data_IF_580698047061
#
_entry.id   IF_580698047061
#
_cell.length_a   1.000
_cell.length_b   1.000
_cell.length_c   1.000
_cell.angle_alpha   90.00
_cell.angle_beta   90.00
_cell.angle_gamma   90.00
#
_symmetry.space_group_name_H-M   'P 1'
#
loop_
_entity.id
_entity.type
_entity.pdbx_description
1 polymer ?
#
# COMPACT_ATOMS: atom_id res chain seq x y z
N UNK A 1 17.09 35.08 19.47
CA UNK A 1 15.82 35.10 19.06
C UNK A 1 15.33 33.79 17.96
N UNK A 2 14.39 33.93 18.15
CA UNK A 2 14.03 32.18 16.91
C UNK A 2 13.83 32.67 15.16
N UNK A 3 14.26 32.17 14.54
CA UNK A 3 14.26 32.31 13.28
C UNK A 3 14.37 31.33 12.34
N UNK A 4 14.37 31.12 10.83
CA UNK A 4 13.75 29.86 10.35
C UNK A 4 15.34 29.34 10.16
N UNK A 5 16.78 29.85 10.79
CA UNK A 5 18.10 29.17 10.05
C UNK A 5 18.21 28.20 11.90
N UNK A 6 17.29 28.83 13.03
CA UNK A 6 17.88 28.26 14.16
C UNK A 6 16.47 27.34 14.74
N UNK A 7 15.49 27.88 14.16
CA UNK A 7 13.80 26.61 14.57
C UNK A 7 14.01 25.21 14.39
N UNK A 8 14.06 24.74 15.37
CA UNK A 8 14.68 23.15 16.08
C UNK A 8 13.33 21.90 15.55
N UNK A 9 11.96 22.23 15.17
CA UNK A 9 11.44 21.97 14.34
C UNK A 9 11.13 22.25 12.75
N UNK A 10 12.57 23.48 12.08
CA UNK A 10 12.19 23.37 10.81
C UNK A 10 13.09 22.28 10.33
N UNK A 11 12.90 21.40 8.99
CA UNK A 11 13.18 20.22 8.29
C UNK A 11 13.81 21.11 7.17
N UNK A 12 15.37 20.53 6.63
CA UNK A 12 15.16 20.92 5.16
C UNK A 12 14.48 19.93 4.22
N UNK A 13 15.17 18.51 3.77
CA UNK A 13 14.44 17.71 2.69
C UNK A 13 14.10 16.12 3.88
N UNK A 14 14.41 16.20 4.67
CA UNK A 14 14.24 15.18 6.06
C UNK A 14 12.73 14.57 5.29
N UNK A 15 12.34 13.35 5.66
CA UNK A 15 11.11 12.61 5.58
C UNK A 15 11.01 11.97 6.55
N UNK A 16 9.40 11.70 6.76
CA UNK A 16 9.75 10.54 8.48
C UNK A 16 10.48 9.12 8.18
N UNK A 17 10.96 8.58 7.34
CA UNK A 17 11.55 7.31 7.16
C UNK A 17 12.45 7.83 7.30
N UNK A 18 13.43 8.74 7.24
CA UNK A 18 14.63 9.64 7.38
C UNK A 18 14.74 9.94 8.79
N UNK A 19 14.06 10.36 9.39
CA UNK A 19 13.98 10.64 11.10
C UNK A 19 13.79 9.64 11.98
N UNK A 20 12.93 8.40 11.35
CA UNK A 20 12.93 7.20 12.55
C UNK A 20 14.24 6.51 12.13
N UNK A 21 14.41 6.24 10.86
CA UNK A 21 15.83 6.14 10.71
C UNK A 21 17.48 6.55 11.41
N UNK A 22 16.82 7.53 11.79
CA UNK A 22 17.94 8.08 12.33
C UNK A 22 17.84 8.24 14.02
N UNK A 23 17.06 7.53 14.45
CA UNK A 23 16.47 7.64 15.44
C UNK A 23 15.81 9.37 16.43
N UNK A 24 15.68 9.79 15.31
CA UNK A 24 15.29 11.12 15.27
C UNK A 24 13.68 11.61 15.31
N UNK A 25 12.61 10.95 15.57
CA UNK A 25 11.52 10.45 15.47
C UNK A 25 10.65 11.67 16.64
N UNK A 26 11.20 11.74 17.51
CA UNK A 26 11.03 13.27 18.21
C UNK A 26 10.54 14.72 17.39
N UNK A 27 11.54 14.47 16.10
CA UNK A 27 10.85 15.50 15.41
C UNK A 27 9.77 15.70 14.52
N UNK A 28 8.81 14.55 14.57
CA UNK A 28 7.68 14.36 14.03
C UNK A 28 6.38 14.67 15.09
N UNK A 29 6.65 14.69 16.44
CA UNK A 29 5.74 14.86 17.27
C UNK A 29 5.73 16.39 17.94
N UNK A 30 4.70 16.77 18.33
CA UNK A 30 4.64 17.62 19.41
C UNK A 30 4.52 17.65 20.55
N UNK A 31 3.96 16.48 21.27
CA UNK A 31 3.91 15.84 22.51
C UNK A 31 5.08 14.74 22.62
N UNK A 32 5.24 14.68 24.20
CA UNK A 32 6.22 13.67 24.43
C UNK A 32 5.68 12.29 24.72
N UNK A 33 4.09 11.99 24.28
CA UNK A 33 3.57 11.09 24.03
C UNK A 33 3.77 10.51 22.86
N UNK A 34 3.42 11.14 21.92
CA UNK A 34 4.14 10.97 20.17
C UNK A 34 2.59 10.89 19.55
N UNK A 35 1.46 11.78 20.56
CA UNK A 35 0.11 11.38 19.83
C UNK A 35 0.01 12.45 19.21
N UNK A 36 0.82 13.84 19.11
CA UNK A 36 0.11 14.62 18.06
C UNK A 36 1.73 14.77 16.75
N UNK A 37 0.97 14.91 15.64
CA UNK A 37 2.57 15.01 14.66
C UNK A 37 2.26 16.61 14.68
N UNK A 38 3.92 16.44 14.26
CA UNK A 38 4.23 17.65 14.13
C UNK A 38 3.73 18.20 12.40
N UNK A 39 3.24 18.81 12.54
CA UNK A 39 2.71 19.07 10.75
C UNK A 39 3.41 20.31 10.46
N UNK A 40 4.22 21.12 11.46
CA UNK A 40 4.75 22.45 10.85
C UNK A 40 6.09 21.87 9.96
N UNK A 41 6.52 21.06 10.79
CA UNK A 41 8.33 20.34 9.79
C UNK A 41 7.51 19.34 8.88
N UNK A 42 6.35 19.18 8.62
CA UNK A 42 5.71 18.36 7.31
C UNK A 42 5.84 19.28 5.95
N UNK A 43 5.11 20.45 6.49
CA UNK A 43 4.38 21.77 5.59
C UNK A 43 5.62 22.85 5.79
N UNK A 44 6.30 22.98 6.54
CA UNK A 44 7.40 24.42 6.19
C UNK A 44 8.34 23.64 5.96
N UNK A 45 9.31 24.00 5.19
CA UNK A 45 10.73 23.72 5.04
C UNK A 45 11.83 25.07 5.14
N UNK A 46 12.60 24.77 5.79
CA UNK A 46 13.92 26.01 5.48
C UNK A 46 14.11 26.27 4.27
N UNK A 47 14.20 25.40 3.01
CA UNK A 47 14.15 25.76 1.63
C UNK A 47 12.72 26.97 1.35
N UNK A 48 12.02 27.08 1.87
CA UNK A 48 10.87 27.88 1.76
C UNK A 48 11.30 29.49 1.81
N UNK A 49 12.16 29.52 2.48
CA UNK A 49 12.72 31.04 3.11
C UNK A 49 13.81 31.39 1.98
N UNK A 50 14.61 30.37 1.86
CA UNK A 50 16.39 30.88 1.04
C UNK A 50 15.95 31.07 -0.44
N UNK A 51 14.92 31.23 -1.18
CA UNK A 51 14.72 31.90 -2.56
C UNK A 51 15.34 33.09 -3.02
N UNK A 52 16.46 33.16 -3.92
CA UNK A 52 17.12 34.00 -4.34
C UNK A 52 16.37 35.56 -4.78
N UNK A 53 15.23 35.15 -5.96
CA UNK A 53 14.25 36.09 -5.84
C UNK A 53 13.60 36.96 -5.35
N UNK A 54 14.37 38.26 -5.21
CA UNK A 54 13.80 39.22 -3.91
C UNK A 54 12.36 39.79 -4.06
N UNK A 55 11.71 39.27 -5.36
CA UNK A 55 9.75 39.65 -5.46
C UNK A 55 9.04 38.39 -4.82
N UNK A 56 9.70 37.21 -4.40
CA UNK A 56 8.91 36.29 -3.80
C UNK A 56 8.51 36.46 -2.86
N UNK A 57 7.33 37.07 -2.05
CA UNK A 57 7.67 36.91 -0.65
C UNK A 57 7.25 35.53 0.12
N UNK A 58 7.74 35.39 1.29
CA UNK A 58 8.15 33.87 2.11
C UNK A 58 6.56 33.63 2.50
N UNK A 59 5.69 34.82 2.57
CA UNK A 59 4.23 33.99 2.95
C UNK A 59 3.71 33.22 1.51
N UNK A 60 3.78 33.81 0.70
CA UNK A 60 3.24 33.29 -0.54
C UNK A 60 3.38 31.61 -1.03
N UNK A 61 4.64 31.38 -0.72
CA UNK A 61 5.00 29.95 -0.56
C UNK A 61 4.54 28.81 0.33
N UNK A 62 4.54 29.53 1.80
CA UNK A 62 4.31 28.70 3.01
C UNK A 62 2.48 28.84 2.45
N UNK A 63 2.24 27.22 3.50
CA UNK A 63 0.97 27.12 3.70
C UNK A 63 0.23 28.12 4.86
N UNK A 64 -1.05 27.95 4.86
CA UNK A 64 -1.87 28.89 5.55
C UNK A 64 -3.02 27.80 6.51
N UNK A 65 -3.16 28.08 7.64
CA UNK A 65 -4.28 27.37 8.19
C UNK A 65 -5.73 27.79 8.50
N UNK A 66 -6.69 27.34 8.31
CA UNK A 66 -7.92 27.97 8.86
C UNK A 66 -8.15 27.34 10.75
N UNK A 67 -7.67 28.20 11.48
CA UNK A 67 -8.36 28.25 12.62
C UNK A 67 -9.57 28.54 13.61
N UNK A 68 -9.49 27.24 14.69
CA UNK A 68 -10.84 27.74 15.81
C UNK A 68 -11.02 29.22 15.86
N UNK A 69 -12.42 29.82 16.20
CA UNK A 69 -12.87 31.03 16.28
C UNK A 69 -12.08 31.13 17.68
N UNK A 70 -11.68 29.93 18.85
CA UNK A 70 -10.86 30.41 19.81
C UNK A 70 -9.83 30.57 19.97
N UNK A 71 -9.19 29.95 19.06
CA UNK A 71 -7.75 29.95 19.11
C UNK A 71 -7.17 31.49 18.12
N UNK A 72 -8.16 31.92 17.09
CA UNK A 72 -7.97 33.13 16.38
C UNK A 72 -8.38 34.54 17.90
N UNK A 73 -9.57 34.34 18.70
CA UNK A 73 -9.48 35.19 19.82
C UNK A 73 -8.56 35.31 20.30
N UNK A 74 -7.60 33.86 20.86
CA UNK A 74 -6.05 34.09 21.17
C UNK A 74 -5.44 34.40 20.94
N UNK A 75 -5.17 34.57 19.68
CA UNK A 75 -4.16 35.14 18.73
C UNK A 75 -4.49 36.95 18.78
N UNK A 76 -5.96 37.06 18.59
CA UNK A 76 -5.91 38.60 18.24
C UNK A 76 -5.08 39.37 19.35
N UNK A 77 -5.83 39.10 20.57
CA UNK A 77 -5.08 39.21 22.32
C UNK A 77 -3.44 39.53 22.72
N UNK A 78 -3.04 38.56 21.69
CA UNK A 78 -1.68 38.74 21.59
C UNK A 78 -1.02 39.58 20.55
N UNK A 79 -1.58 40.03 19.67
CA UNK A 79 -1.28 41.04 18.26
C UNK A 79 -1.93 42.31 18.29
N UNK A 80 -1.31 42.89 19.40
CA UNK A 80 -1.70 44.45 19.69
C UNK A 80 -1.62 45.34 17.83
N UNK A 81 -1.06 44.91 17.52
CA UNK A 81 -1.01 45.64 16.07
C UNK A 81 -0.03 44.67 14.83
N UNK A 82 -0.37 45.32 13.68
CA UNK A 82 0.06 44.97 12.44
C UNK A 82 1.12 45.11 12.31
N UNK A 83 1.78 46.13 12.46
CA UNK A 83 3.18 46.55 12.20
C UNK A 83 3.97 45.58 13.83
N UNK A 84 3.45 45.12 14.98
CA UNK A 84 4.21 44.49 15.59
C UNK A 84 4.06 42.92 14.55
N UNK A 85 3.13 42.24 14.62
CA UNK A 85 3.05 40.78 13.80
C UNK A 85 4.13 40.91 12.04
N UNK A 86 4.52 42.01 11.47
CA UNK A 86 5.31 42.42 10.53
C UNK A 86 6.37 41.75 10.81
N UNK A 87 6.59 42.46 12.15
CA UNK A 87 8.00 42.98 12.61
C UNK A 87 8.38 41.26 13.48
N UNK A 88 7.21 40.26 14.20
CA UNK A 88 7.82 39.42 14.44
C UNK A 88 8.35 38.80 13.10
N UNK A 89 7.02 38.73 12.11
CA UNK A 89 7.06 37.49 10.89
C UNK A 89 8.77 38.02 9.93
N UNK A 90 9.13 39.57 10.22
CA UNK A 90 10.53 39.57 9.59
C UNK A 90 11.50 39.56 9.69
N UNK A 91 11.88 39.83 11.30
CA UNK A 91 12.95 38.84 12.26
C UNK A 91 12.90 37.67 12.09
N UNK A 92 11.65 37.00 12.11
CA UNK A 92 11.80 35.11 11.94
C UNK A 92 12.55 34.82 10.41
N UNK A 93 12.05 35.46 9.17
CA UNK A 93 12.19 35.19 7.83
C UNK A 93 13.26 35.94 7.48
N UNK A 94 13.71 36.46 8.18
CA UNK A 94 14.67 38.21 7.85
C UNK A 94 14.84 38.62 6.52
N UNK A 95 13.60 39.01 6.06
CA UNK A 95 12.87 39.44 5.30
C UNK A 95 11.78 40.73 5.25
N UNK A 96 11.73 41.43 4.48
CA UNK A 96 10.68 42.36 4.62
C UNK A 96 9.21 41.85 3.96
N UNK A 97 8.18 41.88 4.42
CA UNK A 97 6.94 41.18 4.76
C UNK A 97 6.01 41.97 4.26
N UNK A 98 5.42 42.31 3.46
CA UNK A 98 4.29 42.94 3.18
C UNK A 98 3.19 41.78 2.96
N UNK A 99 2.29 41.73 4.11
CA UNK A 99 1.04 40.91 3.90
C UNK A 99 0.07 41.85 4.86
N UNK A 100 -1.44 41.33 4.42
CA UNK A 100 -2.77 41.73 5.02
C UNK A 100 -2.75 41.11 6.44
N UNK A 101 -2.40 41.64 7.38
CA UNK A 101 -3.41 41.12 8.72
C UNK A 101 -4.26 40.65 8.62
N UNK A 102 -4.73 42.23 8.67
CA UNK A 102 -6.43 42.20 8.88
C UNK A 102 -7.49 41.28 8.17
N UNK A 103 -7.00 40.95 7.09
CA UNK A 103 -7.57 39.91 6.29
C UNK A 103 -7.28 38.07 6.73
N UNK A 104 -6.09 37.92 7.84
CA UNK A 104 -5.82 36.30 8.66
C UNK A 104 -6.80 36.64 9.74
N UNK A 105 -7.16 37.62 10.32
CA UNK A 105 -8.02 37.72 11.45
C UNK A 105 -9.70 37.91 10.68
N UNK A 106 -9.72 38.50 9.88
CA UNK A 106 -11.25 38.59 9.50
C UNK A 106 -11.38 37.31 9.18
N UNK A 107 -10.52 36.23 7.88
CA UNK A 107 -11.14 35.30 7.79
C UNK A 107 -10.77 34.10 8.59
N UNK A 108 -9.82 34.59 9.72
CA UNK A 108 -9.81 33.33 10.54
C UNK A 108 -8.57 32.42 9.62
N UNK A 109 -7.53 32.76 8.67
CA UNK A 109 -6.69 31.73 8.30
C UNK A 109 -5.60 32.65 7.99
N UNK A 110 -4.24 31.69 8.96
CA UNK A 110 -3.25 32.34 9.31
C UNK A 110 -1.64 31.71 8.25
N UNK A 111 -1.10 32.56 7.93
CA UNK A 111 0.25 31.37 7.64
C UNK A 111 0.88 30.42 8.99
N UNK A 112 0.81 29.16 7.96
CA UNK A 112 1.51 28.43 9.47
C UNK A 112 2.90 28.62 10.22
N UNK A 113 3.46 29.36 9.34
CA UNK A 113 4.70 29.81 10.43
C UNK A 113 4.31 30.80 11.29
N UNK A 114 3.03 31.55 11.42
CA UNK A 114 3.11 32.73 12.45
C UNK A 114 2.38 32.21 13.65
N UNK A 115 1.89 30.48 13.41
CA UNK A 115 1.67 30.12 14.60
C UNK A 115 2.51 29.48 15.48
N UNK A 116 3.53 28.75 14.53
CA UNK A 116 5.13 28.74 15.52
C UNK A 116 5.72 29.98 16.16
N UNK A 117 5.81 31.25 15.42
CA UNK A 117 6.55 32.25 15.73
C UNK A 117 5.87 32.65 17.26
N UNK A 118 4.15 32.75 17.19
CA UNK A 118 3.70 33.74 18.54
C UNK A 118 3.22 32.22 19.27
N UNK A 119 3.75 31.15 18.82
CA UNK A 119 3.37 29.70 20.26
C UNK A 119 5.10 29.89 21.49
N UNK A 120 4.51 30.40 22.69
CA UNK A 120 5.65 30.53 23.26
C UNK A 120 6.74 29.15 23.53
N UNK A 121 5.84 28.28 23.60
CA UNK A 121 6.71 27.00 23.57
C UNK A 121 5.73 25.58 22.51
N UNK A 122 6.30 24.49 22.42
CA UNK A 122 6.18 23.35 21.44
C UNK A 122 4.56 22.88 22.38
N UNK A 123 4.72 22.69 23.59
CA UNK A 123 3.10 22.01 24.05
C UNK A 123 2.05 23.26 23.61
N UNK A 124 2.49 24.74 23.60
CA UNK A 124 1.08 25.61 23.50
C UNK A 124 1.12 24.88 21.88
N UNK A 125 2.13 25.17 20.96
CA UNK A 125 2.07 24.94 19.57
C UNK A 125 0.95 23.55 19.02
N UNK A 126 1.49 22.52 19.57
CA UNK A 126 0.99 21.38 20.18
C UNK A 126 -0.57 21.35 20.16
N UNK A 127 -1.47 22.02 21.41
CA UNK A 127 -2.88 22.20 21.49
C UNK A 127 -3.03 22.61 19.77
N UNK A 128 -2.31 24.33 19.78
CA UNK A 128 -2.99 24.95 18.70
C UNK A 128 -3.01 23.85 17.38
N UNK A 129 -2.33 23.26 16.72
CA UNK A 129 -1.95 22.19 15.88
C UNK A 129 -3.67 21.73 15.69
N UNK A 130 -4.10 20.84 17.14
CA UNK A 130 -5.28 20.29 17.30
C UNK A 130 -6.78 21.47 16.89
N UNK A 131 -6.74 22.87 17.04
CA UNK A 131 -7.44 24.18 16.67
C UNK A 131 -7.56 23.96 15.12
N UNK A 132 -6.54 23.49 14.10
CA UNK A 132 -6.40 23.95 13.02
C UNK A 132 -7.22 23.41 12.22
N UNK A 133 -8.45 23.95 11.49
CA UNK A 133 -9.66 22.82 10.92
C UNK A 133 -9.05 22.44 9.60
N UNK A 134 -8.34 23.21 8.72
CA UNK A 134 -7.78 22.61 7.57
C UNK A 134 -6.40 23.53 7.14
N UNK A 135 -5.38 22.95 6.40
CA UNK A 135 -4.64 23.42 5.51
C UNK A 135 -5.06 24.45 4.30
N UNK A 136 -4.71 25.29 3.57
CA UNK A 136 -5.10 25.67 2.61
C UNK A 136 -3.19 26.54 1.95
N UNK A 137 -3.77 27.04 0.73
CA UNK A 137 -3.12 28.04 0.12
C UNK A 137 -3.02 29.50 0.52
N UNK A 138 -2.48 29.84 -0.18
CA UNK A 138 -2.08 32.05 0.39
C UNK A 138 -3.45 32.65 -0.23
N UNK A 139 -4.51 31.74 -1.28
CA UNK A 139 -5.67 32.61 -1.60
C UNK A 139 -7.39 31.70 -1.06
N UNK A 140 -6.65 30.33 -0.48
CA UNK A 140 -7.63 30.05 0.34
C UNK A 140 -8.65 29.17 -0.44
N UNK A 141 -8.26 28.57 -1.75
CA UNK A 141 -8.85 28.10 -2.41
C UNK A 141 -8.57 26.34 -2.58
N UNK A 142 -6.98 25.43 -2.33
CA UNK A 142 -7.40 24.81 -2.00
C UNK A 142 -7.15 23.79 -0.40
N UNK A 143 -8.12 23.57 -0.11
CA UNK A 143 -8.39 22.57 0.86
C UNK A 143 -7.85 20.91 1.72
N UNK A 144 -7.12 20.89 2.70
CA UNK A 144 -6.52 20.10 2.91
C UNK A 144 -6.87 19.68 4.22
N UNK A 145 -7.46 18.52 4.91
CA UNK A 145 -7.74 18.52 6.62
C UNK A 145 -6.72 17.14 6.57
N UNK A 146 -5.44 17.62 7.36
CA UNK A 146 -4.72 17.29 7.81
C UNK A 146 -4.85 16.34 8.63
N UNK A 147 -4.32 14.73 9.04
CA UNK A 147 -4.42 14.44 10.14
C UNK A 147 -3.56 14.62 10.77
N UNK A 148 -4.06 15.21 12.23
CA UNK A 148 -3.33 15.78 13.16
C UNK A 148 -2.69 14.95 14.28
N UNK A 149 -3.42 13.53 14.36
CA UNK A 149 -2.61 12.80 15.45
C UNK A 149 -1.86 11.25 14.98
N UNK A 150 -1.41 10.44 15.39
CA UNK A 150 -0.99 9.38 14.90
C UNK A 150 -1.84 8.46 14.37
N UNK A 151 -2.81 8.51 15.51
CA UNK A 151 -4.08 7.17 15.12
C UNK A 151 -5.00 7.65 13.97
N UNK A 152 -5.15 9.04 13.27
CA UNK A 152 -5.72 9.61 12.51
C UNK A 152 -4.72 9.31 10.97
N UNK A 153 -3.60 9.64 10.97
CA UNK A 153 -2.21 9.09 9.90
C UNK A 153 -2.34 7.62 9.88
N UNK A 154 -2.65 6.83 10.42
CA UNK A 154 -2.39 5.02 10.75
C UNK A 154 -3.82 4.91 10.43
N UNK A 155 -4.72 5.83 9.81
CA UNK A 155 -5.93 5.33 9.42
C UNK A 155 -6.26 4.26 8.05
N UNK A 156 -6.96 3.25 8.29
CA UNK A 156 -6.71 2.04 7.48
C UNK A 156 -6.86 2.76 5.82
N UNK A 157 -7.98 3.58 5.54
CA UNK A 157 -8.06 3.95 4.20
C UNK A 157 -6.94 5.00 3.59
N UNK A 158 -6.54 5.75 4.66
CA UNK A 158 -5.07 6.68 4.21
C UNK A 158 -4.05 5.75 4.08
N UNK A 159 -3.79 4.37 4.69
CA UNK A 159 -2.27 3.34 4.19
C UNK A 159 -2.76 2.64 2.86
N UNK A 160 -3.74 2.75 2.94
CA UNK A 160 -4.36 1.76 1.25
C UNK A 160 -3.77 2.79 -0.03
N UNK A 161 -4.54 3.92 0.39
CA UNK A 161 -4.38 5.30 -0.38
C UNK A 161 -3.13 5.22 -0.61
N UNK A 162 -1.80 5.31 0.40
CA UNK A 162 -0.42 5.07 -0.34
C UNK A 162 0.15 4.14 -0.76
N UNK A 163 -0.70 2.91 -0.50
CA UNK A 163 -0.12 1.58 -0.83
C UNK A 163 -0.43 1.27 -2.84
N UNK A 164 -1.41 2.31 -2.66
CA UNK A 164 -2.08 2.81 -4.64
C UNK A 164 -1.15 3.72 -5.01
N UNK A 165 -0.51 4.76 -4.02
CA UNK A 165 0.35 5.55 -4.61
C UNK A 165 1.44 5.60 -4.68
N UNK A 166 1.99 4.27 -3.84
CA UNK A 166 3.57 4.20 -4.12
C UNK A 166 3.70 3.29 -5.37
N UNK A 167 2.57 2.05 -6.11
CA UNK A 167 2.50 2.02 -6.97
C UNK A 167 2.19 2.81 -8.29
N UNK A 168 1.15 2.97 -8.40
CA UNK A 168 0.80 3.64 -10.13
C UNK A 168 0.85 4.98 -9.62
N UNK A 169 0.41 5.74 -8.30
CA UNK A 169 0.72 7.13 -7.77
C UNK A 169 1.84 7.84 -8.43
N UNK A 170 1.32 9.26 -8.76
CA UNK A 170 2.43 10.02 -9.13
C UNK A 170 2.60 11.62 -8.37
N UNK A 171 3.61 12.07 -7.92
CA UNK A 171 3.95 13.32 -7.66
C UNK A 171 4.67 14.01 -8.51
N UNK A 172 3.98 15.43 -8.98
CA UNK A 172 4.95 15.82 -10.08
C UNK A 172 6.28 16.46 -9.59
N UNK A 173 7.20 16.59 -10.70
CA UNK A 173 8.53 17.35 -9.81
C UNK A 173 8.44 18.37 -9.03
N UNK A 174 7.17 19.19 -8.89
CA UNK A 174 6.84 20.95 -8.45
C UNK A 174 6.19 20.08 -7.30
N UNK A 175 6.08 19.05 -7.05
CA UNK A 175 5.60 18.29 -5.69
C UNK A 175 3.79 19.69 -5.51
N UNK A 176 3.38 19.77 -6.44
CA UNK A 176 1.91 20.64 -6.90
C UNK A 176 0.92 19.60 -6.95
N UNK A 177 1.16 18.67 -7.67
CA UNK A 177 -0.24 17.44 -8.55
C UNK A 177 0.50 16.06 -8.25
N UNK A 178 -0.93 15.64 -7.72
CA UNK A 178 -0.68 14.37 -7.33
C UNK A 178 -1.64 13.63 -8.65
N UNK A 179 -0.83 12.35 -9.21
CA UNK A 179 -2.11 11.67 -10.04
C UNK A 179 -1.89 9.95 -10.10
N UNK A 180 -2.73 9.38 -10.32
CA UNK A 180 -3.20 8.27 -10.38
C UNK A 180 -3.81 7.72 -11.50
N UNK A 181 -3.29 6.69 -12.44
CA UNK A 181 -4.18 5.94 -13.57
C UNK A 181 -4.67 4.98 -13.43
N UNK A 182 -5.65 4.11 -13.84
CA UNK A 182 -5.88 2.62 -14.07
C UNK A 182 -6.78 2.64 -15.52
N UNK A 183 -6.68 1.53 -15.74
CA UNK A 183 -7.58 0.87 -16.86
C UNK A 183 -7.29 -0.10 -17.95
N UNK A 184 -8.09 -0.33 -18.86
CA UNK A 184 -8.31 -1.26 -19.59
C UNK A 184 -8.77 -1.29 -20.73
N UNK A 185 -8.14 -2.08 -22.33
CA UNK A 185 -8.73 -2.34 -23.21
C UNK A 185 -10.06 -3.11 -23.56
N UNK A 186 -10.39 -3.71 -22.33
CA UNK A 186 -11.60 -4.24 -22.53
C UNK A 186 -12.79 -3.50 -21.61
N UNK A 187 -13.81 -3.72 -22.42
CA UNK A 187 -14.41 -2.51 -22.06
C UNK A 187 -15.37 -2.93 -20.35
N UNK A 188 -15.81 -3.94 -20.29
CA UNK A 188 -16.31 -4.58 -18.78
C UNK A 188 -14.93 -4.74 -17.88
N UNK A 189 -13.74 -4.84 -18.08
CA UNK A 189 -12.72 -4.12 -17.24
C UNK A 189 -12.40 -3.08 -16.86
N UNK A 190 -12.34 -2.02 -18.25
CA UNK A 190 -12.16 -0.74 -17.90
C UNK A 190 -13.47 -0.18 -17.34
N UNK A 191 -14.82 -0.74 -16.65
CA UNK A 191 -15.85 -0.28 -15.79
C UNK A 191 -15.59 -0.50 -14.57
N UNK A 192 -14.86 -1.53 -14.51
CA UNK A 192 -13.93 -1.84 -12.83
C UNK A 192 -12.97 -0.90 -12.50
N UNK A 193 -12.21 -0.74 -13.85
CA UNK A 193 -11.48 1.07 -13.41
C UNK A 193 -11.99 1.90 -12.96
N UNK A 194 -13.02 2.20 -13.62
CA UNK A 194 -13.81 3.20 -13.04
C UNK A 194 -14.42 3.39 -11.73
N UNK A 195 -14.46 2.37 -11.33
CA UNK A 195 -15.35 2.52 -10.22
C UNK A 195 -14.03 2.22 -9.12
N UNK A 196 -13.07 1.46 -9.03
CA UNK A 196 -11.95 1.68 -8.46
C UNK A 196 -11.49 3.24 -8.49
N UNK A 197 -11.28 3.68 -9.03
CA UNK A 197 -10.93 5.12 -9.46
C UNK A 197 -11.92 6.26 -8.84
N UNK A 198 -13.28 5.85 -8.77
CA UNK A 198 -14.29 7.02 -8.24
C UNK A 198 -14.29 6.35 -6.87
N UNK A 199 -13.92 4.96 -6.18
CA UNK A 199 -13.62 4.65 -4.93
C UNK A 199 -12.33 5.00 -4.12
N UNK A 200 -11.59 5.35 -4.95
CA UNK A 200 -10.03 6.44 -4.64
C UNK A 200 -10.29 8.00 -4.14
N UNK A 201 -11.39 8.08 -4.99
CA UNK A 201 -11.34 9.44 -4.97
C UNK A 201 -12.44 9.80 -3.58
N UNK A 202 -13.54 8.82 -3.29
CA UNK A 202 -14.38 8.78 -2.30
C UNK A 202 -13.31 8.88 -1.42
N UNK A 203 -12.70 7.93 -1.44
CA UNK A 203 -11.70 8.13 0.33
C UNK A 203 -11.34 9.48 0.60
N UNK A 204 -10.54 9.88 -0.34
CA UNK A 204 -10.08 11.65 -0.75
C UNK A 204 -10.79 12.41 -0.16
N UNK A 205 -12.20 12.66 -0.11
CA UNK A 205 -12.77 13.04 0.25
C UNK A 205 -12.94 13.87 1.95
N UNK A 206 -12.34 12.92 2.32
CA UNK A 206 -12.16 12.99 3.99
C UNK A 206 -10.95 14.42 4.20
N UNK A 207 -9.84 14.63 2.96
CA UNK A 207 -8.58 14.87 2.79
C UNK A 207 -8.61 15.96 2.52
N UNK A 208 -9.24 16.04 1.03
CA UNK A 208 -9.22 17.18 0.11
C UNK A 208 -10.80 17.33 -0.61
N UNK A 209 -10.77 18.81 -0.86
CA UNK A 209 -12.65 19.18 -1.49
C UNK A 209 -11.99 19.15 -2.95
N UNK A 210 -11.06 19.19 -4.01
CA UNK A 210 -11.11 19.08 -4.91
C UNK A 210 -10.46 18.38 -5.65
N UNK A 211 -10.66 17.31 -6.82
CA UNK A 211 -9.61 16.48 -7.51
C UNK A 211 -11.06 16.60 -8.35
N UNK A 212 -10.20 15.88 -9.68
CA UNK A 212 -10.25 15.38 -10.91
C UNK A 212 -10.97 14.59 -11.98
N UNK A 213 -11.66 13.80 -12.20
CA UNK A 213 -11.49 12.49 -12.69
C UNK A 213 -11.59 12.66 -14.06
N UNK A 214 -10.74 12.04 -14.79
CA UNK A 214 -10.68 12.60 -16.23
C UNK A 214 -11.31 10.72 -16.99
N UNK A 215 -11.94 11.15 -18.16
CA UNK A 215 -11.97 9.42 -18.70
C UNK A 215 -11.25 9.71 -20.31
N UNK A 216 -10.89 8.62 -20.54
CA UNK A 216 -9.92 8.22 -22.10
C UNK A 216 -10.75 7.05 -22.53
N UNK A 217 -10.40 6.94 -23.56
CA UNK A 217 -10.73 5.85 -24.11
C UNK A 217 -10.73 4.47 -23.77
N UNK A 218 -9.15 3.71 -22.84
CA UNK A 218 -9.40 3.30 -22.28
C UNK A 218 -8.16 3.28 -20.84
N UNK A 219 -9.09 4.01 -20.24
CA UNK A 219 -8.37 4.31 -18.85
C UNK A 219 -9.26 5.89 -18.11
N UNK A 220 -8.98 5.63 -16.85
CA UNK A 220 -9.71 7.22 -15.91
C UNK A 220 -8.30 7.55 -15.26
N UNK A 221 -8.21 8.93 -15.25
CA UNK A 221 -6.77 9.48 -14.00
C UNK A 221 -7.63 10.17 -13.41
N UNK A 222 -7.11 9.92 -12.21
CA UNK A 222 -7.44 10.52 -11.13
C UNK A 222 -6.13 12.03 -10.82
N UNK A 223 -6.92 13.01 -10.49
CA UNK A 223 -5.84 14.04 -10.79
C UNK A 223 -6.21 14.78 -9.59
N UNK A 224 -5.41 15.23 -8.57
CA UNK A 224 -5.20 16.43 -7.16
C UNK A 224 -4.57 17.18 -7.38
N UNK A 225 -4.96 18.48 -7.82
CA UNK A 225 -4.34 19.79 -7.82
C UNK A 225 -3.74 20.03 -6.16
N UNK A 226 -2.99 19.56 -5.02
CA UNK A 226 -3.22 19.77 -3.76
C UNK A 226 -1.71 20.09 -3.42
N UNK A 227 -1.11 20.98 -3.30
CA UNK A 227 0.69 21.00 -2.95
C UNK A 227 0.77 20.58 -1.69
N UNK A 228 -0.23 20.84 -0.47
CA UNK A 228 -0.60 20.15 0.41
C UNK A 228 -0.89 18.80 0.77
N UNK A 229 -1.53 18.37 0.14
CA UNK A 229 -1.22 16.97 0.28
C UNK A 229 -0.13 15.99 -0.61
N UNK A 230 0.25 16.73 -1.33
CA UNK A 230 2.01 16.14 -2.62
C UNK A 230 3.00 16.66 -0.81
N UNK A 231 3.19 17.28 -0.17
CA UNK A 231 3.84 17.60 0.90
C UNK A 231 3.45 16.65 1.62
N UNK A 232 2.42 15.91 1.91
CA UNK A 232 2.17 15.35 3.24
C UNK A 232 2.46 13.74 2.82
N UNK A 233 2.38 13.74 1.59
CA UNK A 233 2.60 11.89 1.10
C UNK A 233 3.92 11.89 0.83
N UNK A 234 4.92 13.29 0.35
CA UNK A 234 6.24 13.07 0.95
C UNK A 234 7.07 13.00 1.93
N UNK A 235 6.29 13.82 2.90
CA UNK A 235 6.83 13.75 4.16
C UNK A 235 6.72 12.74 5.25
N UNK A 236 5.62 12.09 5.55
CA UNK A 236 5.04 11.35 6.05
C UNK A 236 5.56 10.00 5.28
N UNK A 237 5.23 9.67 4.12
CA UNK A 237 4.89 7.91 3.50
C UNK A 237 6.52 8.20 2.28
N UNK A 238 6.86 9.12 2.44
CA UNK A 238 8.28 9.43 1.41
C UNK A 238 8.24 8.86 0.17
N UNK A 239 7.38 9.50 -0.16
CA UNK A 239 6.40 9.31 -2.00
C UNK A 239 7.29 10.14 -2.47
N UNK A 240 8.45 9.94 -3.61
CA UNK A 240 9.13 11.00 -4.28
C UNK A 240 8.54 12.06 -4.75
N UNK A 241 9.18 12.90 -5.10
CA UNK A 241 8.59 14.13 -6.18
C UNK A 241 8.93 13.80 -7.47
N UNK A 242 8.35 13.32 -8.53
CA UNK A 242 8.75 13.11 -9.70
C UNK A 242 9.03 11.70 -10.17
N UNK A 243 9.61 11.38 -10.95
CA UNK A 243 9.51 9.89 -11.62
C UNK A 243 10.69 9.09 -10.20
N UNK A 244 10.07 8.04 -10.12
CA UNK A 244 10.13 6.72 -9.06
C UNK A 244 11.67 6.38 -9.75
N UNK A 245 11.85 6.46 -10.78
CA UNK A 245 12.78 5.96 -11.16
C UNK A 245 14.16 5.78 -10.68
N UNK A 246 15.18 5.13 -10.27
CA UNK A 246 15.51 5.57 -9.46
C UNK A 246 15.93 6.42 -8.20
N UNK A 247 15.00 6.06 -7.36
CA UNK A 247 14.34 6.35 -6.04
C UNK A 247 14.04 4.62 -5.68
N UNK A 248 15.25 4.84 -3.66
CA UNK A 248 14.50 3.67 -3.21
C UNK A 248 13.62 3.82 -2.46
N UNK A 249 12.40 3.21 -3.33
CA UNK A 249 10.84 3.69 -2.18
C UNK A 249 11.22 2.00 -1.50
N UNK A 250 10.25 2.77 -0.25
CA UNK A 250 10.05 1.38 0.54
C UNK A 250 8.60 1.68 1.77
N UNK A 251 8.55 1.06 2.23
CA UNK A 251 7.30 0.55 3.33
C UNK A 251 7.23 2.17 4.10
N UNK A 252 6.70 3.02 4.46
CA UNK A 252 6.86 3.53 5.73
C UNK A 252 6.97 3.00 6.74
N UNK A 253 8.14 3.58 7.22
CA UNK A 253 8.23 3.37 8.44
C UNK A 253 7.57 4.04 9.88
N UNK A 254 6.42 5.21 9.23
CA UNK A 254 5.63 5.49 10.24
C UNK A 254 4.54 4.07 10.62
N UNK A 255 4.41 3.46 9.91
CA UNK A 255 3.64 2.46 10.15
C UNK A 255 4.20 1.20 11.54
N UNK A 256 5.36 1.47 11.82
CA UNK A 256 5.78 0.95 13.00
C UNK A 256 5.54 1.08 14.32
N UNK A 257 4.76 3.00 14.32
CA UNK A 257 4.01 3.77 15.20
C UNK A 257 2.36 2.52 15.69
N UNK A 258 2.11 1.94 14.60
CA UNK A 258 0.91 0.87 14.63
C UNK A 258 0.74 -0.39 15.79
N UNK A 259 -0.33 -0.19 16.38
CA UNK A 259 -0.81 -1.02 16.96
C UNK A 259 -1.23 -2.13 16.74
N UNK A 260 -1.55 -2.19 15.60
CA UNK A 260 -2.58 -3.16 14.49
C UNK A 260 -1.37 -3.38 13.53
N UNK A 261 -1.64 -4.60 12.85
CA UNK A 261 -1.30 -5.21 11.41
C UNK A 261 -1.58 -3.97 10.42
N UNK A 262 -1.48 -2.94 10.05
CA UNK A 262 -1.89 -1.87 9.02
C UNK A 262 -1.32 -1.89 7.95
N UNK A 263 0.30 -2.80 8.16
CA UNK A 263 0.68 -3.03 6.78
C UNK A 263 0.24 -3.54 5.63
N UNK A 264 -0.78 -4.79 6.35
CA UNK A 264 -1.64 -5.20 5.26
C UNK A 264 -2.39 -4.59 4.28
N UNK A 265 -2.79 -3.04 4.81
CA UNK A 265 -3.65 -2.16 3.91
C UNK A 265 -2.50 -1.91 3.07
N UNK A 266 -1.49 -1.61 3.46
CA UNK A 266 -0.24 -0.42 2.32
C UNK A 266 -0.26 -1.64 1.31
N UNK A 267 -0.25 -3.28 2.16
CA UNK A 267 0.63 -4.17 0.51
C UNK A 267 -0.95 -4.32 -0.10
N UNK A 268 -1.80 -4.42 0.34
CA UNK A 268 -3.22 -4.52 -0.55
C UNK A 268 -3.62 -3.35 -1.80
N UNK A 269 -3.17 -2.21 -1.22
CA UNK A 269 -3.25 -1.03 -2.05
C UNK A 269 -2.12 -0.91 -3.11
N UNK A 270 -0.66 -1.65 -3.02
CA UNK A 270 0.31 -1.67 -3.87
C UNK A 270 -0.40 -3.34 -4.73
N UNK A 271 -0.83 -4.70 -4.55
CA UNK A 271 -1.10 -5.09 -4.76
C UNK A 271 -2.51 -4.82 -5.74
N UNK A 272 -3.28 -3.79 -5.45
CA UNK A 272 -3.93 -3.17 -6.25
C UNK A 272 -3.83 -2.51 -7.23
N UNK A 273 -2.60 -1.99 -7.82
CA UNK A 273 -2.02 -1.00 -8.79
C UNK A 273 -0.87 -2.36 -9.19
N UNK A 274 0.19 -2.61 -8.42
CA UNK A 274 1.18 -3.49 -9.32
C UNK A 274 0.65 -4.70 -9.42
N UNK A 275 -0.05 -5.53 -8.31
CA UNK A 275 -0.39 -6.78 -8.38
C UNK A 275 -1.10 -7.25 -9.63
N UNK A 276 -1.16 -8.86 -10.07
CA UNK A 276 -1.74 -9.68 -10.53
C UNK A 276 -2.65 -10.66 -10.29
N UNK A 277 -3.71 -11.07 -10.22
CA UNK A 277 -4.46 -12.47 -9.87
C UNK A 277 -4.24 -13.30 -10.97
N UNK A 278 -3.35 -14.03 -11.33
CA UNK A 278 -3.40 -14.98 -12.68
C UNK A 278 -4.31 -16.28 -11.99
N UNK A 279 -5.32 -16.03 -13.20
CA UNK A 279 -6.65 -17.32 -12.55
C UNK A 279 -5.89 -18.77 -12.93
N UNK A 280 -6.21 -19.52 -11.06
CA UNK A 280 -5.99 -20.49 -10.99
C UNK A 280 -4.59 -21.06 -10.78
N UNK A 281 -4.02 -19.92 -10.24
CA UNK A 281 -2.42 -20.10 -10.44
C UNK A 281 -1.77 -19.51 -9.38
N UNK A 282 -1.82 -17.86 -9.35
CA UNK A 282 -0.77 -17.33 -8.29
C UNK A 282 -1.77 -15.95 -8.01
N UNK A 283 -0.58 -15.35 -7.51
CA UNK A 283 -1.10 -13.93 -7.23
C UNK A 283 0.83 -13.45 -7.66
N UNK A 284 0.66 -12.43 -7.99
CA UNK A 284 2.07 -11.69 -8.47
C UNK A 284 1.93 -9.83 -7.97
N UNK A 285 3.17 -9.88 -7.29
CA UNK A 285 3.80 -8.27 -7.50
C UNK A 285 4.75 -8.27 -8.01
N UNK A 286 4.62 -7.19 -9.18
CA UNK A 286 5.73 -6.42 -10.19
C UNK A 286 6.34 -5.48 -9.73
N UNK A 287 7.31 -5.05 -9.69
CA UNK A 287 7.95 -3.46 -9.39
C UNK A 287 9.47 -4.08 -10.34
N UNK A 288 9.94 -2.42 -9.97
CA UNK A 288 11.86 -2.10 -10.65
C UNK A 288 12.33 -1.98 -9.75
N UNK A 289 11.59 -2.01 -8.53
CA UNK A 289 12.58 -1.62 -7.24
C UNK A 289 12.46 -2.75 -6.43
N UNK A 290 14.16 -3.59 -5.68
CA UNK A 290 14.27 -4.62 -5.07
C UNK A 290 13.82 -4.35 -4.29
N UNK A 291 13.85 -3.37 -3.16
CA UNK A 291 13.63 -3.24 -1.98
C UNK A 291 11.88 -3.51 -1.41
N UNK A 292 11.04 -2.89 -2.54
CA UNK A 292 10.21 -3.42 -2.23
C UNK A 292 9.38 -4.65 -2.46
N UNK A 293 10.17 -5.43 -3.79
CA UNK A 293 10.31 -6.69 -3.73
C UNK A 293 10.62 -7.29 -2.48
N UNK A 294 11.78 -6.96 -1.85
CA UNK A 294 12.88 -7.80 -0.78
C UNK A 294 11.32 -7.23 0.34
N UNK A 295 11.22 -6.08 0.86
CA UNK A 295 10.13 -5.80 2.00
C UNK A 295 8.41 -6.52 2.09
N UNK A 296 8.39 -7.01 0.75
CA UNK A 296 6.89 -7.13 0.40
C UNK A 296 6.94 -9.34 0.47
N UNK A 297 8.45 -9.60 0.29
CA UNK A 297 9.17 -10.66 0.56
C UNK A 297 8.88 -11.08 1.96
N UNK A 298 9.22 -10.56 2.98
CA UNK A 298 9.23 -10.46 4.27
C UNK A 298 7.95 -10.27 4.93
N UNK A 299 7.23 -9.31 4.45
CA UNK A 299 5.96 -9.26 4.62
C UNK A 299 5.38 -10.89 4.47
N UNK A 300 5.23 -11.30 3.61
CA UNK A 300 4.46 -12.57 3.13
C UNK A 300 4.86 -13.60 3.67
N UNK A 301 6.39 -13.96 4.25
CA UNK A 301 6.84 -14.67 5.34
C UNK A 301 6.38 -14.45 6.60
N UNK A 302 6.10 -13.03 6.77
CA UNK A 302 5.70 -13.00 8.49
C UNK A 302 4.03 -13.51 8.37
N UNK A 303 3.03 -13.52 7.43
CA UNK A 303 2.09 -13.94 7.25
C UNK A 303 2.17 -15.43 6.76
N UNK A 304 3.48 -16.29 7.26
CA UNK A 304 3.46 -17.86 6.67
C UNK A 304 3.38 -18.44 5.15
N UNK A 305 3.55 -16.84 4.08
CA UNK A 305 3.29 -17.28 3.13
C UNK A 305 4.57 -17.26 2.31
N UNK A 306 5.15 -18.71 1.30
CA UNK A 306 6.11 -18.68 0.99
C UNK A 306 6.29 -18.53 -0.78
N UNK A 307 6.40 -17.71 -0.37
CA UNK A 307 6.59 -16.62 -1.83
C UNK A 307 7.57 -16.97 -2.91
N UNK A 308 7.62 -17.37 -4.07
CA UNK A 308 8.87 -17.20 -4.95
C UNK A 308 9.11 -15.64 -5.48
N UNK A 309 10.45 -15.55 -5.25
CA UNK A 309 10.94 -14.43 -5.84
C UNK A 309 11.84 -14.53 -7.41
N UNK A 310 11.57 -13.27 -7.76
CA UNK A 310 12.14 -13.52 -9.75
C UNK A 310 12.72 -12.07 -8.87
N UNK A 311 13.58 -11.53 -10.27
CA UNK A 311 14.24 -10.50 -10.58
C UNK A 311 13.12 -9.21 -10.66
N UNK A 312 12.10 -9.18 -11.23
CA UNK A 312 10.96 -8.67 -11.56
C UNK A 312 9.99 -8.47 -10.43
N UNK A 313 9.86 -9.59 -9.35
CA UNK A 313 8.45 -9.70 -8.78
C UNK A 313 8.53 -10.50 -8.12
N UNK A 314 7.79 -10.48 -7.01
CA UNK A 314 7.02 -11.67 -5.82
C UNK A 314 5.81 -12.52 -6.58
N UNK A 315 5.73 -13.99 -6.05
CA UNK A 315 4.72 -14.91 -6.70
C UNK A 315 4.33 -15.44 -5.19
N UNK A 316 3.20 -15.27 -4.95
CA UNK A 316 2.23 -16.23 -4.26
C UNK A 316 1.94 -17.61 -4.68
N UNK A 317 2.35 -18.26 -4.36
CA UNK A 317 1.91 -19.80 -4.54
C UNK A 317 0.37 -19.92 -4.50
N UNK A 318 -0.15 -20.87 -5.26
CA UNK A 318 -1.75 -21.56 -4.97
C UNK A 318 -1.83 -21.72 -3.79
N UNK A 319 -0.81 -23.02 -3.32
CA UNK A 319 -0.81 -23.45 -1.54
C UNK A 319 -1.14 -22.59 -0.57
N UNK A 320 -0.80 -21.08 -1.24
CA UNK A 320 -0.86 -19.89 0.02
C UNK A 320 -1.58 -19.11 -0.10
N UNK A 321 -2.41 -18.95 -1.24
CA UNK A 321 -3.88 -18.22 -1.60
C UNK A 321 -4.56 -18.19 -0.65
N UNK A 322 -5.20 -18.90 0.11
CA UNK A 322 -5.90 -18.77 1.14
C UNK A 322 -5.49 -17.86 2.35
N UNK A 323 -4.12 -17.89 2.74
CA UNK A 323 -3.44 -17.41 3.46
C UNK A 323 -3.92 -15.78 3.04
N UNK A 324 -3.13 -15.67 2.03
CA UNK A 324 -2.96 -14.54 1.19
C UNK A 324 -4.35 -13.78 0.88
N UNK A 325 -5.54 -14.17 1.22
CA UNK A 325 -6.76 -13.71 1.31
C UNK A 325 -7.04 -12.52 2.91
N UNK A 326 -6.30 -12.88 3.50
CA UNK A 326 -6.15 -11.61 4.93
C UNK A 326 -5.75 -10.66 3.79
N UNK A 327 -4.72 -10.68 3.01
CA UNK A 327 -4.26 -9.43 2.56
C UNK A 327 -5.73 -8.81 1.21
N UNK A 328 -5.61 -9.92 0.64
CA UNK A 328 -6.63 -9.83 -0.72
C UNK A 328 -6.36 -8.40 -1.66
N UNK A 329 -7.77 -8.15 -2.24
CA UNK A 329 -8.05 -6.85 -3.38
C UNK A 329 -8.98 -6.12 -3.33
N UNK A 330 -8.98 -5.19 -2.74
CA UNK A 330 -9.63 -3.92 -3.13
C UNK A 330 -10.44 -3.52 -4.25
N UNK A 331 -9.58 -3.74 -5.41
CA UNK A 331 -9.92 -3.59 -6.99
C UNK A 331 -10.99 -4.44 -7.28
N UNK A 332 -12.48 -4.30 -7.72
CA UNK A 332 -13.18 -4.67 -8.11
C UNK A 332 -12.88 -6.04 -9.05
N UNK A 333 -11.80 -5.49 -10.54
CA UNK A 333 -11.32 -5.96 -11.19
C UNK A 333 -10.59 -7.76 -10.24
N UNK A 334 -9.55 -7.11 -9.46
CA UNK A 334 -8.41 -8.16 -9.06
C UNK A 334 -9.21 -8.84 -8.13
N UNK A 335 -10.42 -8.24 -7.51
CA UNK A 335 -11.28 -9.27 -6.39
C UNK A 335 -11.75 -10.58 -7.21
N UNK A 336 -12.65 -10.42 -8.18
CA UNK A 336 -13.14 -10.95 -9.00
C UNK A 336 -12.31 -12.50 -9.68
N UNK A 337 -11.36 -12.02 -10.43
CA UNK A 337 -10.12 -12.82 -10.78
C UNK A 337 -9.23 -13.66 -9.54
N UNK A 338 -9.57 -13.10 -8.06
CA UNK A 338 -8.65 -14.02 -7.16
C UNK A 338 -9.79 -14.84 -6.46
N UNK A 339 -11.32 -14.04 -6.59
CA UNK A 339 -12.29 -15.25 -6.14
C UNK A 339 -12.57 -16.31 -6.39
N UNK A 340 -12.38 -16.18 -8.03
CA UNK A 340 -12.19 -17.05 -8.95
C UNK A 340 -11.19 -18.26 -8.57
N UNK A 341 -10.21 -17.99 -8.31
CA UNK A 341 -9.38 -18.80 -8.00
C UNK A 341 -9.01 -19.23 -6.39
N UNK A 342 -9.93 -18.62 -5.80
CA UNK A 342 -10.34 -19.51 -4.04
C UNK A 342 -11.49 -20.10 -4.18
N UNK A 343 -12.22 -20.04 -5.49
CA UNK A 343 -13.58 -20.78 -5.35
C UNK A 343 -13.65 -21.94 -6.19
N UNK A 344 -12.17 -22.11 -6.42
CA UNK A 344 -11.76 -23.42 -7.42
C UNK A 344 -11.20 -24.79 -6.72
N UNK A 345 -10.32 -23.94 -5.21
CA UNK A 345 -9.17 -24.74 -4.38
C UNK A 345 -7.98 -24.57 -4.98
N UNK A 346 -7.05 -25.14 -4.69
CA UNK A 346 -5.64 -25.40 -4.87
C UNK A 346 -5.86 -27.22 -5.65
N UNK A 347 -5.05 -26.92 -6.88
CA UNK A 347 -5.23 -28.94 -7.18
C UNK A 347 -4.60 -29.36 -6.29
N UNK A 348 -5.31 -30.48 -6.60
CA UNK A 348 -5.05 -31.90 -5.38
C UNK A 348 -3.66 -32.23 -5.14
N UNK A 349 -2.86 -32.45 -4.28
CA UNK A 349 -1.82 -32.95 -3.84
C UNK A 349 -2.23 -34.80 -3.18
N UNK A 350 -1.33 -35.40 -3.78
CA UNK A 350 -1.34 -36.60 -2.47
C UNK A 350 -0.76 -36.23 -1.34
N UNK A 351 -1.99 -36.24 -0.05
CA UNK A 351 -1.64 -35.75 1.26
C UNK A 351 -0.85 -36.82 2.15
N UNK A 352 -1.76 -38.28 1.95
CA UNK A 352 -1.22 -39.59 2.50
C UNK A 352 -1.68 -40.81 2.13
N UNK A 353 -0.86 -41.73 2.64
CA UNK A 353 -2.14 -43.56 2.61
C UNK A 353 -2.96 -43.29 3.44
N UNK A 354 -3.90 -43.97 2.80
CA UNK A 354 -5.43 -44.36 3.74
C UNK A 354 -4.77 -45.23 4.70
N UNK A 355 -4.98 -45.25 5.82
CA UNK A 355 -4.89 -45.87 7.16
C UNK A 355 -5.40 -47.47 6.67
N UNK A 356 -4.37 -48.41 7.36
CA UNK A 356 -4.45 -49.46 6.55
C UNK A 356 -4.07 -50.33 5.50
N UNK A 357 -3.73 -49.10 4.76
CA UNK A 357 -3.78 -49.75 3.07
C UNK A 357 -2.05 -49.70 3.20
N UNK A 358 -0.81 -49.35 3.76
CA UNK A 358 0.15 -49.40 3.91
C UNK A 358 0.82 -51.14 3.56
N UNK A 359 0.12 -51.79 4.21
CA UNK A 359 0.54 -53.36 3.60
C UNK A 359 0.30 -53.33 2.02
N UNK A 360 -0.39 -52.78 1.91
CA UNK A 360 -1.06 -53.22 0.15
C UNK A 360 -0.60 -52.63 -0.81
N UNK A 361 0.40 -51.26 -0.24
CA UNK A 361 1.42 -50.44 -1.52
C UNK A 361 2.56 -51.76 -1.59
N UNK A 362 2.93 -51.55 -3.05
CA UNK A 362 4.02 -51.85 -2.98
C UNK A 362 5.27 -51.34 -2.59
N UNK A 363 6.46 -51.59 -2.12
CA UNK A 363 8.06 -50.82 -1.78
C UNK A 363 8.02 -49.55 -2.77
N UNK A 364 8.19 -50.01 -4.19
CA UNK A 364 8.58 -49.14 -4.72
C UNK A 364 7.68 -48.31 -5.14
N UNK A 365 6.08 -48.66 -5.26
CA UNK A 365 5.26 -47.64 -5.45
C UNK A 365 5.00 -46.60 -4.44
N UNK A 366 5.65 -46.99 -2.93
CA UNK A 366 5.34 -45.73 -2.02
C UNK A 366 6.80 -44.94 -2.34
N UNK A 367 7.66 -45.37 -2.57
CA UNK A 367 9.07 -44.51 -3.10
C UNK A 367 8.05 -42.91 -4.08
N UNK A 368 7.11 -43.29 -4.87
CA UNK A 368 7.19 -42.66 -5.80
C UNK A 368 5.37 -41.91 -5.46
N UNK A 369 4.68 -42.42 -4.70
CA UNK A 369 3.36 -42.32 -4.39
C UNK A 369 3.02 -40.39 -4.62
N UNK A 370 3.95 -39.87 -3.57
CA UNK A 370 3.80 -38.28 -3.72
C UNK A 370 4.38 -37.58 -5.00
N UNK A 371 4.74 -37.84 -6.02
CA UNK A 371 4.71 -37.68 -7.14
C UNK A 371 3.68 -38.08 -8.12
N UNK A 372 3.10 -38.80 -7.80
CA UNK A 372 1.95 -39.06 -8.72
C UNK A 372 0.54 -37.94 -8.86
N UNK A 373 0.01 -38.35 -9.40
CA UNK A 373 -0.95 -37.14 -9.51
C UNK A 373 -2.54 -37.64 -10.43
N UNK A 374 -3.73 -37.87 -10.11
CA UNK A 374 -4.96 -38.42 -10.49
C UNK A 374 -5.50 -37.08 -10.93
N UNK A 375 -6.10 -37.09 -12.29
CA UNK A 375 -6.73 -35.17 -12.48
C UNK A 375 -8.05 -35.75 -11.91
N UNK A 376 -9.12 -34.98 -12.31
CA UNK A 376 -10.69 -34.83 -12.15
C UNK A 376 -10.83 -35.77 -12.98
N UNK A 377 -10.59 -36.10 -14.06
CA UNK A 377 -11.20 -37.12 -14.73
C UNK A 377 -11.33 -38.68 -14.98
N UNK A 378 -10.59 -38.61 -13.44
CA UNK A 378 -10.31 -40.18 -13.24
C UNK A 378 -10.02 -41.49 -14.12
N UNK A 379 -9.05 -40.92 -15.14
CA UNK A 379 -8.37 -41.36 -15.72
C UNK A 379 -7.47 -41.35 -16.16
N UNK A 380 -6.67 -40.17 -15.54
CA UNK A 380 -5.03 -39.89 -16.34
C UNK A 380 -4.85 -39.50 -15.33
N UNK A 381 -3.19 -40.52 -15.17
CA UNK A 381 -2.35 -40.04 -14.60
C UNK A 381 -1.37 -39.10 -14.72
N UNK A 382 -0.56 -38.18 -14.09
CA UNK A 382 0.70 -37.80 -13.98
C UNK A 382 1.52 -37.56 -13.02
N UNK A 383 2.67 -37.02 -13.76
CA UNK A 383 4.07 -37.17 -13.20
C UNK A 383 3.83 -35.37 -12.10
N UNK A 384 4.05 -35.24 -11.35
CA UNK A 384 4.28 -34.03 -11.01
C UNK A 384 5.90 -33.62 -10.67
N UNK A 385 6.20 -33.22 -11.53
CA UNK A 385 7.33 -32.73 -12.19
C UNK A 385 7.98 -31.63 -10.59
N UNK A 386 7.08 -30.80 -10.10
CA UNK A 386 8.10 -30.06 -9.33
C UNK A 386 8.66 -30.70 -8.06
N UNK A 387 8.16 -31.38 -7.43
CA UNK A 387 8.18 -32.62 -6.31
C UNK A 387 9.25 -33.43 -6.87
N UNK A 388 9.80 -34.20 -8.14
CA UNK A 388 10.99 -35.05 -8.51
C UNK A 388 11.93 -33.69 -8.17
N UNK A 389 12.05 -32.36 -9.10
CA UNK A 389 13.20 -31.78 -8.59
C UNK A 389 14.01 -31.05 -7.88
N UNK A 390 12.76 -31.79 -6.40
CA UNK A 390 13.07 -31.35 -4.62
C UNK A 390 13.60 -32.61 -4.41
N UNK A 391 13.29 -33.85 -4.97
CA UNK A 391 13.75 -35.33 -4.35
C UNK A 391 15.10 -35.71 -5.48
N UNK A 392 15.69 -36.87 -4.65
CA UNK A 392 16.68 -37.27 -5.38
C UNK A 392 15.74 -38.55 -6.51
N UNK A 393 14.95 -38.95 -6.41
CA UNK A 393 14.57 -39.65 -7.50
C UNK A 393 14.11 -39.03 -8.72
N UNK A 394 14.38 -39.37 -9.74
CA UNK A 394 14.21 -38.84 -11.35
C UNK A 394 13.18 -39.30 -11.66
N UNK A 395 12.89 -38.67 -12.73
CA UNK A 395 11.61 -38.97 -14.37
C UNK A 395 11.66 -40.82 -14.86
N UNK A 396 12.85 -41.13 -15.10
CA UNK A 396 12.88 -42.56 -15.10
C UNK A 396 12.66 -43.17 -14.34
N UNK A 397 13.24 -43.11 -13.27
CA UNK A 397 12.86 -43.67 -11.49
C UNK A 397 11.32 -43.77 -12.02
N UNK A 398 10.18 -42.87 -12.21
CA UNK A 398 8.76 -42.89 -11.38
C UNK A 398 8.17 -43.44 -12.90
N UNK A 399 8.66 -43.27 -14.01
CA UNK A 399 8.26 -44.34 -15.26
C UNK A 399 8.93 -45.42 -15.31
N UNK A 400 9.73 -46.20 -15.08
CA UNK A 400 9.78 -47.20 -14.64
C UNK A 400 9.10 -48.04 -13.47
N UNK A 401 8.95 -47.51 -12.50
CA UNK A 401 7.94 -48.49 -11.52
C UNK A 401 6.68 -48.30 -11.91
N UNK A 402 6.39 -47.40 -12.60
CA UNK A 402 4.94 -47.48 -13.33
C UNK A 402 4.91 -48.22 -14.36
N UNK A 403 5.78 -48.82 -15.27
CA UNK A 403 5.69 -49.78 -16.22
C UNK A 403 5.64 -51.12 -15.24
N UNK A 404 6.38 -51.21 -14.48
CA UNK A 404 7.18 -52.26 -13.49
C UNK A 404 5.27 -52.73 -12.68
N UNK A 405 4.78 -51.63 -12.06
CA UNK A 405 3.85 -52.18 -11.43
C UNK A 405 2.26 -51.55 -12.00
N UNK A 406 2.26 -51.51 -13.15
CA UNK A 406 0.81 -51.55 -13.96
C UNK A 406 1.25 -51.91 -15.36
N UNK A 407 2.00 -51.52 -15.96
CA UNK A 407 2.66 -52.25 -17.25
C UNK A 407 2.11 -50.77 -17.85
N UNK A 408 2.21 -49.58 -17.75
CA UNK A 408 1.76 -48.84 -18.46
C UNK A 408 3.07 -47.79 -18.86
N UNK A 409 2.89 -46.86 -19.90
CA UNK A 409 4.12 -45.99 -20.46
C UNK A 409 4.11 -44.53 -20.24
N UNK A 410 4.58 -43.64 -19.73
CA UNK A 410 4.01 -41.86 -19.76
C UNK A 410 4.45 -41.84 -21.19
N UNK A 411 3.29 -40.67 -22.07
CA UNK A 411 3.42 -39.93 -22.34
C UNK A 411 3.98 -38.50 -22.06
N UNK A 412 4.62 -38.22 -23.03
CA UNK A 412 5.39 -36.76 -22.93
C UNK A 412 4.47 -35.85 -23.82
N UNK A 413 3.84 -34.51 -23.63
CA UNK A 413 3.23 -33.75 -24.37
C UNK A 413 4.42 -32.46 -24.62
N UNK A 414 3.84 -31.80 -25.28
CA UNK A 414 4.77 -30.58 -26.06
C UNK A 414 5.06 -29.53 -25.23
N UNK A 415 4.50 -29.67 -23.68
CA UNK A 415 5.10 -29.10 -22.61
C UNK A 415 5.73 -29.55 -21.14
N UNK A 416 6.33 -30.85 -21.73
CA UNK A 416 7.31 -31.96 -20.72
C UNK A 416 5.95 -32.45 -19.58
N UNK A 417 4.69 -32.29 -19.78
CA UNK A 417 4.43 -32.87 -19.05
C UNK A 417 4.17 -34.82 -19.24
N UNK A 418 4.46 -35.23 -18.41
CA UNK A 418 4.33 -37.13 -18.02
C UNK A 418 3.13 -37.45 -18.02
N UNK A 419 2.39 -38.19 -18.47
CA UNK A 419 0.95 -39.05 -18.50
C UNK A 419 0.69 -39.55 -18.96
N UNK A 420 -0.21 -40.70 -18.27
CA UNK A 420 -0.75 -42.00 -19.12
C UNK A 420 -2.14 -41.90 -18.61
N UNK A 421 -2.76 -42.40 -19.42
CA UNK A 421 -4.33 -42.99 -18.97
C UNK A 421 -4.71 -44.02 -18.50
N UNK A 422 -5.05 -44.56 -17.87
CA UNK A 422 -5.88 -45.62 -17.26
C UNK A 422 -6.75 -45.49 -16.25
N UNK A 423 -8.32 -45.74 -16.23
CA UNK A 423 -9.44 -45.68 -15.33
C UNK A 423 -8.92 -46.67 -14.15
N UNK A 424 -8.46 -48.08 -14.56
CA UNK A 424 -8.03 -49.09 -13.24
C UNK A 424 -7.08 -48.54 -12.51
N UNK A 425 -5.77 -47.96 -13.08
CA UNK A 425 -4.31 -47.66 -12.10
C UNK A 425 -5.12 -46.28 -11.58
N UNK A 426 -6.27 -45.25 -11.70
CA UNK A 426 -6.73 -43.84 -11.02
C UNK A 426 -7.26 -44.71 -9.91
N UNK A 427 -8.32 -45.37 -10.16
CA UNK A 427 -8.76 -46.35 -9.01
C UNK A 427 -8.46 -46.90 -8.19
N UNK A 428 -7.47 -47.58 -8.75
CA UNK A 428 -5.88 -48.36 -7.31
C UNK A 428 -5.32 -47.00 -7.03
N UNK A 429 -4.76 -45.80 -6.96
CA UNK A 429 -4.32 -44.97 -6.89
C UNK A 429 -5.45 -44.31 -5.57
N UNK A 430 -6.51 -43.87 -6.22
CA UNK A 430 -7.48 -43.56 -4.92
C UNK A 430 -7.81 -44.69 -4.03
N UNK A 431 -7.81 -45.48 -4.20
CA UNK A 431 -8.42 -46.64 -2.85
C UNK A 431 -7.20 -46.84 -2.26
N UNK A 432 -5.92 -46.25 -2.22
CA UNK A 432 -4.98 -46.77 -1.63
C UNK A 432 -4.60 -45.07 -0.57
N UNK A 433 -4.40 -43.66 -1.65
CA UNK A 433 -3.69 -42.42 -1.42
C UNK A 433 -5.18 -41.46 -1.12
N UNK A 434 -4.77 -40.51 -0.21
CA UNK A 434 -5.78 -39.21 0.26
C UNK A 434 -5.40 -38.27 -0.65
N UNK A 435 -6.10 -37.61 -2.08
CA UNK A 435 -5.86 -36.69 -2.64
C UNK A 435 -6.77 -35.20 -1.95
N UNK A 436 -5.82 -34.84 -1.00
CA UNK A 436 -6.73 -33.41 -0.25
C UNK A 436 -5.72 -32.16 -1.37
N UNK A 437 -6.78 -31.15 -1.28
CA UNK A 437 -6.10 -29.74 -2.26
C UNK A 437 -5.48 -29.21 -0.60
N UNK A 438 -4.56 -28.38 -0.81
CA UNK A 438 -3.88 -27.54 0.40
C UNK A 438 -4.60 -26.91 1.14
N UNK A 439 -5.77 -26.60 0.59
CA UNK A 439 -6.83 -25.59 1.23
C UNK A 439 -8.09 -25.95 0.87
N UNK A 440 -9.10 -26.42 1.40
CA UNK A 440 -10.83 -26.25 0.81
C UNK A 440 -11.28 -24.97 0.22
N UNK A 441 -11.87 -25.32 -0.83
CA UNK A 441 -12.05 -24.55 -1.77
C UNK A 441 -13.53 -23.65 -0.76
N UNK A 442 -13.41 -21.75 -0.90
CA UNK A 442 -14.13 -20.96 -0.34
C UNK A 442 -15.42 -20.94 -0.50
N UNK A 443 -16.75 -20.94 0.64
CA UNK A 443 -18.09 -21.67 0.41
C UNK A 443 -18.45 -19.87 0.17
N UNK A 444 -19.66 -19.61 0.04
CA UNK A 444 -20.19 -18.43 -0.35
C UNK A 444 -20.10 -17.40 0.72
N UNK A 445 -20.54 -18.29 1.93
CA UNK A 445 -20.24 -17.13 3.40
C UNK A 445 -19.34 -16.68 3.64
N UNK A 446 -17.78 -17.56 3.22
CA UNK A 446 -16.66 -17.41 3.36
C UNK A 446 -16.37 -15.82 2.27
N UNK A 447 -16.74 -15.83 0.95
CA UNK A 447 -16.97 -14.99 -0.14
C UNK A 447 -17.52 -13.71 0.05
N UNK A 448 -18.57 -13.75 1.09
CA UNK A 448 -19.00 -12.44 1.53
C UNK A 448 -17.98 -12.54 2.85
N UNK A 449 -17.96 -12.52 3.71
CA UNK A 449 -16.69 -12.15 4.66
C UNK A 449 -15.09 -11.51 4.29
N UNK A 450 -15.00 -12.29 3.13
CA UNK A 450 -13.75 -11.57 2.31
C UNK A 450 -13.79 -10.38 1.39
N UNK A 451 -15.11 -10.17 1.07
CA UNK A 451 -15.53 -9.14 -0.02
C UNK A 451 -15.93 -7.80 0.91
N UNK A 452 -16.66 -8.45 2.36
CA UNK A 452 -16.46 -7.46 3.49
C UNK A 452 -14.82 -7.25 3.92
N UNK A 453 -14.78 -7.98 4.25
CA UNK A 453 -12.89 -7.57 4.81
C UNK A 453 -12.10 -6.65 3.73
N UNK A 454 -12.71 -6.97 2.39
CA UNK A 454 -11.76 -6.36 1.41
C UNK A 454 -11.90 -5.26 1.21
N UNK A 455 -13.34 -4.46 1.45
CA UNK A 455 -13.59 -3.49 1.09
C UNK A 455 -14.12 -2.83 2.20
N UNK A 456 -13.56 -3.46 3.15
CA UNK A 456 -13.62 -2.19 4.65
C UNK A 456 -13.21 -0.81 4.09
N UNK A 457 -12.00 -0.99 3.66
CA UNK A 457 -11.29 0.68 3.49
C UNK A 457 -12.27 1.31 2.38
N UNK A 458 -13.23 1.39 1.31
CA UNK A 458 -14.73 1.45 1.14
C UNK A 458 -15.87 2.04 2.32
N UNK A 459 -15.67 1.69 3.45
CA UNK A 459 -16.96 2.06 4.19
C UNK A 459 -17.14 3.31 4.79
N UNK A 460 -17.66 3.61 5.14
CA UNK A 460 -17.99 5.35 5.18
C UNK A 460 -17.53 4.95 6.87
N UNK A 461 -17.12 5.83 7.84
CA UNK A 461 -16.98 5.34 9.73
C UNK A 461 -18.06 6.18 9.81
#
# INVERSE_FOLDING_TARGET
MLNYENDPLLLENQTANFLISKKKDDLLFLDKNKGILNIFSAFVKMNDFVKKDKIVQPLQTTLYAKISKDLADELNKRCNSTKQVRGLISNYTKKRTNCNVDKWFKLKVFPLIFLRIISKDVNELSRWVLEIDYLTDYLNKSRFYVPKKIDDLLDNKLIYFVGCSVGDGHIDKAGKRWILVDGSSDNRRLEQSRDFIYNLASLLKNYIKTYTISEHKTKYVLNVNNKSLCRFLNFFFSLPYGAKKNVTLKVPLILSYSRNNLEKYFWRGMFDTDGSAVQNHSVDLCSSDKNILKECTDFLKKLSINPKVSMIGVRVNNSDLKTFSHVGFAHPRKQIEFLSSLKQGPKFKVSRIIPGMEKKISSDLYKIHEFLRVDNSNNRIRINATEIRRSNITFDDVKEIIKNNFGYEFKITSKNLHYFKSKKVASFLRSRFIYEPAWKAIEEEEEDQLLISWNDVWRKC
#
